data_IF_045928434972
#
_entry.id   IF_045928434972
#
_cell.length_a   1.000
_cell.length_b   1.000
_cell.length_c   1.000
_cell.angle_alpha   90.00
_cell.angle_beta   90.00
_cell.angle_gamma   90.00
#
_symmetry.space_group_name_H-M   'P 1'
#
loop_
_entity.id
_entity.type
_entity.pdbx_description
1 polymer ?
#
# COMPACT_ATOMS: atom_id res chain seq x y z
N UNK A 1 14.15 22.01 4.60
CA UNK A 1 14.48 21.05 3.42
C UNK A 1 13.59 19.62 3.45
N UNK A 2 12.69 19.73 2.28
CA UNK A 2 11.67 18.95 1.35
C UNK A 2 11.80 17.57 1.53
N UNK A 3 11.32 16.68 2.15
CA UNK A 3 11.61 15.31 2.26
C UNK A 3 11.64 15.04 0.52
N UNK A 4 12.81 14.32 0.06
CA UNK A 4 12.88 14.07 -1.21
C UNK A 4 12.03 12.72 -1.92
N UNK A 5 11.13 12.49 -2.16
CA UNK A 5 10.18 11.80 -2.85
C UNK A 5 11.09 11.23 -4.11
N UNK A 6 12.06 10.08 -3.52
CA UNK A 6 12.55 9.47 -4.87
C UNK A 6 10.83 8.53 -5.61
N UNK A 7 10.44 9.51 -6.41
CA UNK A 7 9.46 8.58 -7.87
C UNK A 7 10.15 7.35 -7.86
N UNK A 8 10.00 5.93 -7.52
CA UNK A 8 10.65 5.14 -8.32
C UNK A 8 10.88 5.15 -10.15
N UNK A 9 9.93 6.51 -9.95
CA UNK A 9 9.97 5.93 -11.98
C UNK A 9 9.83 7.83 -12.04
N UNK A 10 10.27 9.25 -11.81
CA UNK A 10 10.23 10.12 -12.06
C UNK A 10 11.10 10.16 -13.97
N UNK A 11 9.83 10.48 -14.74
CA UNK A 11 10.02 10.48 -15.97
C UNK A 11 10.04 9.06 -16.87
N UNK A 12 9.16 8.98 -18.00
CA UNK A 12 9.34 8.01 -19.19
C UNK A 12 10.47 8.01 -19.49
N UNK A 13 11.31 6.85 -19.19
CA UNK A 13 12.55 6.45 -20.03
C UNK A 13 11.95 4.89 -20.86
N UNK A 14 11.49 4.58 -22.04
CA UNK A 14 11.08 3.57 -22.63
C UNK A 14 11.31 2.37 -21.43
N UNK A 15 10.81 1.66 -21.11
CA UNK A 15 10.73 0.19 -20.24
C UNK A 15 11.85 -0.06 -19.73
N UNK A 16 12.51 0.56 -19.02
CA UNK A 16 13.22 0.10 -17.94
C UNK A 16 13.21 0.54 -16.34
N UNK A 17 12.91 -0.16 -15.77
CA UNK A 17 13.24 -0.89 -14.60
C UNK A 17 14.40 0.29 -13.90
N UNK A 18 13.84 1.10 -12.25
CA UNK A 18 15.29 1.61 -11.76
C UNK A 18 16.48 0.70 -11.47
N UNK A 19 17.47 1.38 -12.04
CA UNK A 19 19.01 0.41 -12.09
C UNK A 19 19.24 -0.52 -11.08
N UNK A 20 18.86 0.02 -9.59
CA UNK A 20 18.99 -0.99 -8.64
C UNK A 20 17.71 -0.54 -7.71
N UNK A 21 16.90 -1.32 -7.17
CA UNK A 21 15.60 -1.22 -6.19
C UNK A 21 16.37 -2.12 -4.83
N UNK A 22 16.46 -1.70 -4.03
CA UNK A 22 17.17 -1.96 -2.74
C UNK A 22 16.56 -2.79 -1.99
N UNK A 23 16.43 -4.01 -2.79
CA UNK A 23 15.61 -5.29 -2.47
C UNK A 23 15.54 -5.27 -1.04
N UNK A 24 16.96 -5.54 -1.02
CA UNK A 24 17.74 -6.02 0.81
C UNK A 24 16.92 -5.72 1.47
N UNK A 25 17.19 -4.04 1.76
CA UNK A 25 16.30 -3.13 2.76
C UNK A 25 15.22 -3.08 2.99
N UNK A 26 14.12 -3.13 1.29
CA UNK A 26 12.79 -3.34 1.73
C UNK A 26 12.51 -4.90 2.49
N UNK A 27 12.74 -6.00 2.46
CA UNK A 27 12.99 -7.08 2.99
C UNK A 27 12.85 -6.89 4.45
N UNK A 28 14.07 -6.31 4.68
CA UNK A 28 14.34 -5.48 5.91
C UNK A 28 13.73 -5.07 6.40
N UNK A 29 13.26 -3.58 6.18
CA UNK A 29 11.76 -3.24 6.68
C UNK A 29 10.19 -3.87 6.77
N UNK A 30 10.41 -4.98 5.85
CA UNK A 30 8.92 -5.80 5.51
C UNK A 30 9.31 -6.68 6.90
N UNK A 31 10.42 -7.48 7.51
CA UNK A 31 10.69 -7.64 9.19
C UNK A 31 10.26 -7.11 10.30
N UNK A 32 10.93 -5.99 10.33
CA UNK A 32 10.58 -5.40 10.99
C UNK A 32 8.94 -4.81 11.19
N UNK A 33 8.50 -4.89 10.13
CA UNK A 33 6.62 -4.40 10.42
C UNK A 33 5.96 -5.15 10.77
N UNK A 34 6.18 -6.77 9.76
CA UNK A 34 5.23 -7.64 10.12
C UNK A 34 5.90 -8.86 10.82
N UNK A 35 4.69 -9.82 11.75
CA UNK A 35 5.04 -11.30 12.36
C UNK A 35 5.18 -12.07 10.83
N UNK A 36 6.17 -13.07 11.50
CA UNK A 36 6.69 -13.64 9.77
C UNK A 36 5.80 -14.61 9.07
N UNK A 37 4.57 -14.88 9.60
CA UNK A 37 3.08 -15.25 9.11
C UNK A 37 2.52 -14.46 8.12
N UNK A 38 3.33 -13.30 8.44
CA UNK A 38 2.12 -12.11 7.28
C UNK A 38 3.23 -11.48 6.95
N UNK A 39 4.57 -12.13 6.65
CA UNK A 39 5.83 -11.02 5.76
C UNK A 39 5.10 -11.37 4.29
N UNK A 40 5.35 -10.69 3.69
CA UNK A 40 5.14 -10.68 1.88
C UNK A 40 7.02 -10.99 1.69
N UNK A 41 6.74 -12.39 0.46
CA UNK A 41 8.37 -12.66 -0.18
C UNK A 41 8.74 -11.47 -0.86
N UNK A 42 10.25 -11.96 -1.07
CA UNK A 42 10.76 -11.14 -2.00
C UNK A 42 10.30 -11.24 -3.61
N UNK A 43 9.83 -12.27 -3.85
CA UNK A 43 9.18 -12.29 -5.08
C UNK A 43 7.67 -11.94 -5.38
N UNK A 44 7.03 -12.14 -4.38
CA UNK A 44 5.52 -11.35 -4.39
C UNK A 44 5.90 -9.83 -4.31
N UNK A 45 6.98 -9.21 -3.57
CA UNK A 45 7.40 -7.45 -3.80
C UNK A 45 7.84 -7.66 -5.27
N UNK A 46 8.92 -8.55 -5.55
CA UNK A 46 8.95 -8.29 -7.21
C UNK A 46 8.21 -8.30 -7.91
N UNK A 47 7.40 -9.28 -7.75
CA UNK A 47 5.84 -9.72 -8.71
C UNK A 47 4.98 -8.03 -8.45
N UNK A 48 4.57 -7.40 -7.47
CA UNK A 48 4.27 -6.29 -7.20
C UNK A 48 4.71 -5.12 -8.12
N UNK A 49 5.82 -5.30 -8.22
CA UNK A 49 7.00 -4.30 -9.28
C UNK A 49 6.89 -4.01 -10.38
N UNK A 50 6.75 -5.56 -10.69
CA UNK A 50 6.69 -5.35 -11.88
C UNK A 50 5.05 -5.58 -13.20
N UNK A 51 4.04 -6.17 -11.89
CA UNK A 51 3.22 -5.76 -12.33
C UNK A 51 2.26 -3.82 -12.13
N UNK A 52 3.13 -3.56 -11.24
CA UNK A 52 2.35 -1.87 -11.14
C UNK A 52 3.42 -1.33 -10.31
N UNK A 53 4.63 -1.08 -11.32
CA UNK A 53 5.40 -0.07 -11.19
C UNK A 53 5.24 1.22 -10.11
N UNK A 54 4.02 2.18 -10.84
CA UNK A 54 4.30 3.73 -10.40
C UNK A 54 2.79 3.28 -8.71
N UNK A 55 2.52 1.87 -8.20
CA UNK A 55 2.16 1.57 -7.47
C UNK A 55 3.05 1.20 -6.19
N UNK A 56 4.12 1.59 -6.27
CA UNK A 56 5.39 0.66 -5.21
C UNK A 56 5.85 2.35 -4.80
N UNK A 57 6.11 2.53 -3.34
CA UNK A 57 6.20 3.75 -3.00
C UNK A 57 7.05 3.25 -2.19
N UNK A 58 8.74 4.20 -2.02
CA UNK A 58 9.39 4.14 -1.48
C UNK A 58 9.90 5.50 -0.14
N UNK A 59 9.93 5.70 1.29
CA UNK A 59 10.22 6.91 2.16
C UNK A 59 12.02 6.60 2.47
N UNK A 60 12.38 7.57 2.16
CA UNK A 60 13.73 7.59 2.86
C UNK A 60 13.77 8.62 3.98
N UNK A 61 14.46 8.22 4.92
CA UNK A 61 15.32 9.38 6.08
C UNK A 61 16.48 9.53 6.49
N UNK A 62 17.08 10.36 6.64
CA UNK A 62 18.57 10.30 7.20
C UNK A 62 19.26 8.92 5.96
N UNK A 63 19.49 9.30 4.77
CA UNK A 63 19.84 8.03 4.27
C UNK A 63 19.10 7.17 3.92
N UNK A 64 18.27 5.98 4.81
CA UNK A 64 17.93 4.74 5.13
C UNK A 64 16.47 5.17 4.60
N UNK A 65 16.23 3.51 4.15
CA UNK A 65 14.45 3.35 3.59
C UNK A 65 14.11 3.54 4.79
N UNK A 66 12.51 4.44 5.25
CA UNK A 66 12.15 4.23 6.00
C UNK A 66 11.22 3.80 6.70
N UNK A 67 10.17 3.55 5.08
CA UNK A 67 9.43 2.75 4.75
C UNK A 67 8.85 2.50 3.45
N UNK A 68 7.76 1.38 3.06
CA UNK A 68 7.53 1.43 2.07
C UNK A 68 6.00 1.26 1.79
N UNK A 69 5.43 1.15 0.46
CA UNK A 69 3.74 0.74 0.38
C UNK A 69 3.67 0.69 -0.56
N UNK A 70 2.68 -0.76 -1.18
CA UNK A 70 2.26 -0.89 -2.39
C UNK A 70 0.76 -1.03 -2.46
N UNK A 71 0.17 -0.54 -3.48
CA UNK A 71 -1.19 -0.58 -4.17
C UNK A 71 -1.19 -1.28 -5.52
N UNK A 72 -2.01 -1.80 -5.89
CA UNK A 72 -2.85 -2.01 -7.37
C UNK A 72 -4.17 -1.74 -7.65
N UNK A 73 -4.20 -1.32 -8.99
CA UNK A 73 -5.50 -0.91 -9.49
C UNK A 73 -6.57 -2.02 -9.07
N UNK A 74 -8.01 -1.55 -8.81
CA UNK A 74 -8.88 -2.19 -9.19
C UNK A 74 -10.33 -1.73 -9.21
N UNK A 75 -11.89 -2.64 -9.30
CA UNK A 75 -12.85 -2.00 -9.40
C UNK A 75 -13.36 -1.78 -8.26
N UNK A 76 -13.58 -1.09 -7.74
CA UNK A 76 -14.07 -0.49 -6.22
C UNK A 76 -15.86 -0.86 -6.33
N UNK A 77 -16.58 -1.86 -6.34
CA UNK A 77 -18.20 -2.03 -6.16
C UNK A 77 -18.31 -2.30 -4.79
N UNK A 78 -19.03 -1.37 -3.74
CA UNK A 78 -19.76 -1.36 -3.10
C UNK A 78 -19.88 -2.73 -2.35
N UNK A 79 -20.85 -3.42 -2.94
CA UNK A 79 -20.91 -5.21 -2.50
C UNK A 79 -20.24 -5.92 -2.71
N UNK A 80 -18.21 -5.39 -2.60
CA UNK A 80 -17.86 -6.51 -2.70
C UNK A 80 -16.50 -6.73 -1.20
N UNK A 81 -17.22 -5.58 -0.83
CA UNK A 81 -16.25 -4.82 0.59
C UNK A 81 -16.27 -6.25 1.49
N UNK A 82 -16.59 -7.53 1.44
CA UNK A 82 -16.25 -9.02 2.29
C UNK A 82 -15.23 -10.06 1.93
N UNK A 83 -15.01 -9.54 0.95
CA UNK A 83 -13.31 -10.84 0.40
C UNK A 83 -12.77 -10.46 1.14
N UNK A 84 -11.57 -11.43 1.28
CA UNK A 84 -10.49 -11.43 1.60
C UNK A 84 -9.47 -10.88 1.26
N UNK A 85 -8.12 -10.42 2.10
CA UNK A 85 -6.68 -9.81 1.66
C UNK A 85 -6.27 -10.84 0.24
N UNK A 86 -6.07 -12.02 0.26
CA UNK A 86 -5.54 -12.93 -0.64
C UNK A 86 -6.74 -13.04 -2.14
N UNK A 87 -8.03 -12.63 -1.48
CA UNK A 87 -8.85 -12.59 -3.04
C UNK A 87 -9.01 -11.45 -3.76
N UNK A 88 -8.23 -10.36 -2.61
CA UNK A 88 -8.54 -8.97 -3.11
C UNK A 88 -6.46 -9.07 -4.00
N UNK A 89 -5.60 -9.47 -3.38
CA UNK A 89 -4.47 -9.05 -3.65
C UNK A 89 -3.13 -10.57 -4.75
N UNK A 90 -4.64 -11.55 -4.80
CA UNK A 90 -4.38 -12.67 -5.70
C UNK A 90 -2.95 -13.66 -4.85
N UNK A 91 -3.47 -13.98 -3.14
CA UNK A 91 -2.30 -14.06 -2.68
C UNK A 91 -1.12 -13.27 -2.48
N UNK A 92 -1.10 -11.92 -2.62
CA UNK A 92 -0.25 -11.63 -2.19
C UNK A 92 0.56 -10.35 -3.63
N UNK A 93 0.00 -11.59 -4.69
CA UNK A 93 1.22 -11.39 -5.90
C UNK A 93 0.36 -10.23 -7.00
N UNK A 94 -0.58 -10.07 -7.13
CA UNK A 94 -1.22 -9.25 -7.99
C UNK A 94 -1.38 -9.40 -9.34
N UNK A 95 -0.78 -10.49 -10.04
CA UNK A 95 -0.93 -10.53 -11.38
C UNK A 95 -2.31 -10.70 -12.07
N UNK A 96 -2.96 -11.65 -11.44
CA UNK A 96 -4.48 -11.98 -11.48
C UNK A 96 -5.36 -10.27 -10.88
N UNK A 97 -4.93 -9.83 -9.88
CA UNK A 97 -5.71 -9.19 -9.41
C UNK A 97 -5.87 -7.56 -9.50
N UNK A 98 -5.15 -7.21 -9.94
CA UNK A 98 -4.43 -6.24 -10.80
C UNK A 98 -5.29 -5.60 -12.14
N UNK A 99 -6.24 -4.64 -11.76
CA UNK A 99 -6.80 -4.31 -13.26
C UNK A 99 -6.37 -2.94 -13.94
N UNK A 100 -5.87 -2.85 -14.70
CA UNK A 100 -5.53 -1.74 -15.62
C UNK A 100 -6.30 -0.75 -15.64
N UNK A 101 -7.59 -0.98 -16.20
CA UNK A 101 -9.02 0.14 -16.01
C UNK A 101 -9.88 0.03 -14.88
N UNK A 102 -9.05 0.06 -13.48
CA UNK A 102 -9.76 0.29 -11.95
C UNK A 102 -9.68 1.24 -12.02
N UNK A 103 -10.76 1.88 -10.95
CA UNK A 103 -11.58 3.18 -10.50
C UNK A 103 -11.30 3.54 -9.25
N UNK A 104 -10.04 2.55 -8.75
CA UNK A 104 -9.68 2.37 -7.40
C UNK A 104 -8.09 1.97 -6.85
N UNK A 105 -7.72 2.43 -6.13
CA UNK A 105 -6.45 1.80 -5.26
C UNK A 105 -6.83 1.03 -3.98
N UNK A 106 -6.16 -0.19 -4.02
CA UNK A 106 -6.40 -1.06 -3.31
C UNK A 106 -4.89 -1.23 -2.57
N UNK A 107 -4.60 -0.86 -1.24
CA UNK A 107 -2.78 -0.85 -0.68
C UNK A 107 -2.74 -2.27 -0.10
N UNK A 108 -1.89 -2.71 -0.51
CA UNK A 108 -1.14 -4.14 0.04
C UNK A 108 -0.63 -4.66 1.39
N UNK A 109 0.56 -3.64 0.69
CA UNK A 109 1.63 -3.04 2.08
C UNK A 109 1.76 -1.82 2.16
N UNK A 110 1.72 -1.37 4.01
CA UNK A 110 2.39 0.01 4.31
C UNK A 110 3.03 -0.61 5.54
N UNK A 111 4.75 -0.41 5.23
CA UNK A 111 5.48 -0.85 6.35
C UNK A 111 6.33 0.94 6.49
N UNK A 112 6.47 0.97 8.41
CA UNK A 112 7.58 1.84 8.36
C UNK A 112 8.17 1.40 9.97
N UNK A 113 9.78 1.30 9.58
CA UNK A 113 10.31 0.78 10.26
C UNK A 113 10.17 1.34 11.78
N UNK A 114 10.03 0.97 12.59
CA UNK A 114 10.34 0.77 14.46
C UNK A 114 10.95 2.03 14.80
N UNK A 115 11.76 2.68 14.67
CA UNK A 115 13.14 3.30 14.51
C UNK A 115 12.35 4.71 13.73
N UNK A 116 11.76 4.57 12.82
CA UNK A 116 11.22 6.01 12.44
C UNK A 116 9.54 6.27 12.41
N UNK A 117 8.93 6.02 13.41
CA UNK A 117 7.69 5.87 14.25
C UNK A 117 7.50 7.48 14.10
N UNK A 118 6.43 7.97 14.43
CA UNK A 118 6.50 9.60 14.91
C UNK A 118 7.18 10.49 14.02
N UNK A 119 8.12 10.07 12.70
CA UNK A 119 8.74 11.44 11.78
C UNK A 119 8.13 11.26 10.61
N UNK A 120 6.58 11.07 10.46
CA UNK A 120 5.89 11.33 9.34
C UNK A 120 6.02 10.52 7.99
N UNK A 121 6.39 9.33 8.40
CA UNK A 121 6.90 7.89 7.42
C UNK A 121 5.54 7.72 6.29
N UNK A 122 4.71 7.25 6.94
CA UNK A 122 3.28 6.50 6.93
C UNK A 122 2.12 7.77 6.31
N UNK A 123 2.57 9.39 6.57
CA UNK A 123 2.13 10.25 6.12
C UNK A 123 2.72 10.66 4.35
N UNK A 124 3.77 10.23 4.81
CA UNK A 124 4.39 10.41 3.21
C UNK A 124 4.26 9.27 2.50
N UNK A 125 3.76 8.23 2.66
CA UNK A 125 3.47 7.41 1.82
C UNK A 125 1.67 7.60 1.69
N UNK A 126 0.95 7.58 2.54
CA UNK A 126 -0.65 7.90 1.96
C UNK A 126 -0.57 9.17 1.34
N UNK A 127 0.50 9.89 1.43
CA UNK A 127 0.30 11.24 0.43
C UNK A 127 0.57 10.61 -0.87
N UNK A 128 1.80 9.78 -1.21
CA UNK A 128 1.91 9.09 -2.47
C UNK A 128 0.96 8.23 -3.16
N UNK A 129 0.15 7.23 -2.24
CA UNK A 129 -1.02 6.93 -2.88
C UNK A 129 -2.13 7.64 -3.17
N UNK A 130 -2.40 9.41 -2.39
CA UNK A 130 -3.28 10.73 -2.87
C UNK A 130 -2.97 10.65 -4.01
N UNK A 131 -1.96 11.36 -4.23
CA UNK A 131 -1.09 11.66 -5.42
C UNK A 131 -1.54 10.62 -6.43
N UNK A 132 -1.37 9.55 -6.53
CA UNK A 132 -1.17 8.69 -7.63
C UNK A 132 -2.91 8.36 -8.04
N UNK A 133 -3.48 8.49 -6.78
CA UNK A 133 -5.10 8.52 -7.45
C UNK A 133 -5.55 9.55 -7.83
N UNK A 134 -5.16 10.93 -7.71
CA UNK A 134 -5.69 11.79 -8.48
C UNK A 134 -5.14 12.23 -9.86
N UNK A 135 -4.13 12.02 -10.22
CA UNK A 135 -3.30 11.66 -11.27
C UNK A 135 -4.03 10.81 -12.24
N UNK A 136 -4.22 9.73 -11.61
CA UNK A 136 -5.15 8.61 -12.59
C UNK A 136 -6.63 8.86 -12.38
N UNK A 137 -6.90 9.94 -11.81
CA UNK A 137 -8.30 10.56 -11.67
C UNK A 137 -9.26 9.19 -11.65
N UNK A 138 -8.82 8.51 -10.02
CA UNK A 138 -9.09 7.26 -9.84
C UNK A 138 -10.33 7.84 -8.36
N UNK A 139 -11.56 7.15 -8.20
CA UNK A 139 -12.96 7.39 -7.02
C UNK A 139 -11.94 7.69 -5.90
N UNK A 140 -11.40 6.68 -5.11
CA UNK A 140 -11.00 6.36 -3.75
C UNK A 140 -9.97 5.26 -3.75
N UNK A 141 -9.30 5.49 -2.65
CA UNK A 141 -8.17 4.61 -2.21
C UNK A 141 -9.11 3.54 -0.90
N UNK A 142 -8.94 2.58 -1.03
CA UNK A 142 -9.35 1.18 0.43
C UNK A 142 -8.19 0.86 1.05
N UNK A 143 -8.33 0.39 1.82
CA UNK A 143 -7.35 -1.05 2.60
C UNK A 143 -8.18 -1.41 3.53
N UNK A 144 -8.00 -2.76 4.12
CA UNK A 144 -7.95 -3.30 5.12
C UNK A 144 -6.77 -3.26 6.28
N UNK A 145 -7.68 -2.59 7.34
CA UNK A 145 -6.99 -2.04 8.38
C UNK A 145 -6.50 -3.05 9.75
N UNK A 146 -5.54 -2.94 10.01
CA UNK A 146 -5.85 -3.53 11.83
C UNK A 146 -6.09 -2.53 12.65
N UNK A 147 -6.73 -3.14 13.76
CA UNK A 147 -7.33 -1.81 14.72
C UNK A 147 -5.92 -0.79 15.02
N UNK A 148 -4.89 -1.51 15.46
CA UNK A 148 -3.55 -0.74 15.75
C UNK A 148 -2.92 0.43 15.18
N UNK A 149 -3.17 0.49 13.51
CA UNK A 149 -3.15 1.45 12.37
C UNK A 149 -4.06 2.20 12.23
N UNK A 150 -5.22 1.88 12.59
CA UNK A 150 -6.93 2.53 12.17
C UNK A 150 -6.73 4.54 12.94
N UNK A 151 -6.58 3.86 13.85
CA UNK A 151 -6.25 5.82 13.96
C UNK A 151 -5.04 6.74 13.54
N UNK A 152 -4.19 5.98 12.53
CA UNK A 152 -3.35 6.41 11.63
C UNK A 152 -3.77 7.12 10.80
N UNK A 153 -5.00 6.02 9.73
CA UNK A 153 -5.64 6.05 8.96
C UNK A 153 -6.64 7.03 8.96
N UNK A 154 -7.83 7.36 10.07
CA UNK A 154 -8.39 7.95 10.95
C UNK A 154 -8.05 9.55 10.68
N UNK A 155 -6.89 9.99 11.30
CA UNK A 155 -5.69 10.75 11.10
C UNK A 155 -6.26 11.48 9.80
N UNK A 156 -5.66 10.72 8.89
CA UNK A 156 -5.07 10.77 7.11
C UNK A 156 -6.42 10.85 6.19
N UNK A 157 -7.51 11.10 7.37
CA UNK A 157 -8.81 11.52 6.21
C UNK A 157 -9.55 10.21 5.86
N UNK A 158 -8.91 8.92 5.81
CA UNK A 158 -9.77 7.68 5.77
C UNK A 158 -10.87 8.10 6.82
N UNK A 159 -12.05 6.95 6.30
CA UNK A 159 -13.09 6.74 7.04
C UNK A 159 -13.30 4.88 7.08
N UNK A 160 -13.94 4.92 7.87
CA UNK A 160 -14.05 3.31 8.17
C UNK A 160 -15.56 2.99 7.79
N UNK A 161 -15.32 1.92 6.92
CA UNK A 161 -16.27 1.81 5.64
C UNK A 161 -17.12 0.67 6.25
N UNK A 162 -16.38 -0.61 7.01
CA UNK A 162 -17.24 -1.72 7.14
C UNK A 162 -15.90 -2.58 8.06
N UNK A 163 -16.09 -3.52 9.18
CA UNK A 163 -15.63 -4.48 9.87
C UNK A 163 -15.81 -5.49 9.18
N UNK A 164 -14.98 -6.44 8.63
CA UNK A 164 -14.96 -7.75 7.83
C UNK A 164 -14.13 -8.69 8.19
N UNK A 165 -14.53 -10.29 8.74
CA UNK A 165 -14.00 -11.41 9.34
C UNK A 165 -13.67 -12.00 8.37
N UNK A 166 -12.93 -12.96 8.32
CA UNK A 166 -11.99 -13.60 8.04
C UNK A 166 -10.99 -12.80 6.56
N UNK A 167 -10.50 -12.10 6.75
CA UNK A 167 -10.14 -10.79 5.59
C UNK A 167 -8.51 -11.18 5.90
N UNK A 168 -7.87 -11.80 6.91
CA UNK A 168 -6.74 -12.47 6.25
C UNK A 168 -6.21 -13.14 7.70
N UNK A 169 -5.06 -14.08 7.82
CA UNK A 169 -4.49 -14.61 9.18
C UNK A 169 -4.10 -13.16 10.05
N UNK A 170 -4.90 -13.35 11.16
CA UNK A 170 -4.24 -12.46 12.09
C UNK A 170 -4.94 -12.45 13.88
N UNK A 171 -4.15 -13.16 14.30
CA UNK A 171 -4.26 -13.93 16.15
C UNK A 171 -4.60 -13.17 16.55
N UNK A 172 -4.44 -11.43 16.69
CA UNK A 172 -4.54 -10.76 17.77
C UNK A 172 -6.02 -10.24 17.25
N UNK A 173 -6.24 -10.13 16.53
CA UNK A 173 -7.83 -9.17 15.72
C UNK A 173 -8.48 -10.51 15.26
N UNK A 174 -8.22 -11.43 15.14
CA UNK A 174 -9.44 -12.99 15.52
C UNK A 174 -9.48 -12.84 14.01
N UNK A 175 -8.84 -12.58 13.16
CA UNK A 175 -8.82 -12.51 11.28
C UNK A 175 -9.95 -11.37 10.83
N UNK A 176 -10.16 -10.98 11.99
CA UNK A 176 -10.70 -9.36 11.45
C UNK A 176 -9.85 -8.25 11.18
N UNK A 177 -10.63 -7.67 9.93
CA UNK A 177 -9.79 -6.56 9.71
C UNK A 177 -11.19 -5.44 9.27
N UNK A 178 -10.76 -3.82 9.48
CA UNK A 178 -11.26 -2.76 8.90
C UNK A 178 -10.60 -2.46 7.85
N UNK A 179 -12.05 -2.53 6.73
CA UNK A 179 -12.58 -1.72 5.84
C UNK A 179 -12.35 0.12 5.88
N UNK A 180 -11.00 0.80 5.17
CA UNK A 180 -10.74 1.93 5.66
C UNK A 180 -10.85 2.95 3.87
N UNK A 181 -11.43 3.99 3.94
CA UNK A 181 -11.83 4.51 2.80
C UNK A 181 -11.51 6.16 2.41
N UNK A 182 -10.26 6.40 1.21
CA UNK A 182 -10.22 7.71 1.31
C UNK A 182 -11.09 7.82 -0.01
N UNK A 183 -11.86 9.14 0.28
CA UNK A 183 -12.43 9.96 -1.47
C UNK A 183 -11.50 10.86 -1.89
N UNK A 184 -11.52 10.39 -3.30
CA UNK A 184 -10.53 11.24 -3.82
C UNK A 184 -11.68 12.64 -4.37
N UNK A 185 -11.63 13.78 -3.55
CA UNK A 185 -12.30 15.11 -3.81
C UNK A 185 -11.52 15.47 -5.38
N UNK A 186 -11.21 15.03 -6.08
CA UNK A 186 -11.23 15.78 -7.25
C UNK A 186 -11.69 15.12 -8.11
N UNK A 187 -12.31 13.59 -8.07
CA UNK A 187 -12.86 12.42 -9.05
C UNK A 187 -14.41 12.98 -9.20
N UNK A 188 -14.47 13.65 -10.52
CA UNK A 188 -15.64 13.92 -10.77
C UNK A 188 -16.59 12.91 -11.72
#
# INVERSE_FOLDING_TARGET
MAPMIQQALSKRSEGRLPVNMPWNEIMEVERESYPEDMQASLEQLKSRYEVFPEGFFLAHRDGNLAGFATCQLVIYKRGLLGQSWDEWTDNGWIKRSHNPTGDALFGISMCTRPSFRGRGVSKELMDGFKRLAVEKGLECIFFGSRLSSLETFLRYGFTVIKAVPNYGEDKESHNWATVVKWINPKAT
#
